data_IF_933396084009
#
_entry.id   IF_933396084009
#
_cell.length_a   1.000
_cell.length_b   1.000
_cell.length_c   1.000
_cell.angle_alpha   90.00
_cell.angle_beta   90.00
_cell.angle_gamma   90.00
#
_symmetry.space_group_name_H-M   'P 1'
#
loop_
_entity.id
_entity.type
_entity.pdbx_description
1 polymer ?
#
# COMPACT_ATOMS: atom_id res chain seq x y z
N UNK A 1 1.22 22.87 -7.98
CA UNK A 1 2.33 22.13 -7.73
C UNK A 1 1.83 20.56 -7.73
N UNK A 2 2.98 20.08 -8.47
CA UNK A 2 3.04 18.65 -8.73
C UNK A 2 2.18 18.05 -7.81
N UNK A 3 2.40 17.70 -6.36
CA UNK A 3 2.60 17.17 -5.33
C UNK A 3 0.88 17.12 -4.65
N UNK A 4 0.54 18.41 -5.10
CA UNK A 4 -0.86 18.26 -4.59
C UNK A 4 -1.66 18.03 -5.39
N UNK A 5 -1.20 17.92 -6.97
CA UNK A 5 -2.25 17.48 -7.97
C UNK A 5 -2.11 15.20 -7.73
N UNK A 6 -1.30 15.14 -7.28
CA UNK A 6 -0.96 13.90 -7.22
C UNK A 6 -1.42 13.21 -6.09
N UNK A 7 -1.40 14.03 -4.61
CA UNK A 7 -1.81 13.72 -3.57
C UNK A 7 -3.63 14.06 -3.47
N UNK A 8 -3.97 14.68 -4.39
CA UNK A 8 -5.71 14.41 -4.53
C UNK A 8 -6.32 13.11 -5.70
N UNK A 9 -5.18 13.01 -6.61
CA UNK A 9 -5.57 11.90 -7.42
C UNK A 9 -5.72 10.35 -6.78
N UNK A 10 -4.58 10.26 -5.70
CA UNK A 10 -4.49 9.43 -4.78
C UNK A 10 -5.18 9.28 -3.80
N UNK A 11 -5.33 10.33 -3.30
CA UNK A 11 -6.82 10.16 -2.35
C UNK A 11 -7.98 9.61 -3.32
N UNK A 12 -8.23 9.97 -4.37
CA UNK A 12 -9.82 9.72 -4.65
C UNK A 12 -10.15 8.49 -5.21
N UNK A 13 -8.47 8.02 -6.16
CA UNK A 13 -8.27 6.40 -6.32
C UNK A 13 -8.29 5.24 -4.60
N UNK A 14 -7.18 6.31 -3.86
CA UNK A 14 -7.63 5.18 -2.30
C UNK A 14 -9.04 4.90 -2.05
N UNK A 15 -10.16 6.15 -1.53
CA UNK A 15 -11.74 5.89 -1.69
C UNK A 15 -12.20 5.07 -2.70
N UNK A 16 -12.09 5.10 -3.85
CA UNK A 16 -12.74 4.44 -4.86
C UNK A 16 -12.32 2.61 -4.72
N UNK A 17 -10.74 2.12 -3.79
CA UNK A 17 -10.36 0.94 -4.09
C UNK A 17 -11.47 0.66 -2.41
N UNK A 18 -11.26 1.72 -1.65
CA UNK A 18 -11.62 0.93 -0.23
C UNK A 18 -13.53 0.82 -0.38
N UNK A 19 -14.24 1.57 -1.57
CA UNK A 19 -15.86 1.19 -2.14
C UNK A 19 -15.48 -0.39 -2.43
N UNK A 20 -14.88 -0.27 -3.62
CA UNK A 20 -14.74 -1.95 -4.51
C UNK A 20 -14.46 -2.71 -3.21
N UNK A 21 -13.38 -2.56 -2.13
CA UNK A 21 -12.99 -3.66 -1.24
C UNK A 21 -14.21 -3.63 0.11
N UNK A 22 -15.22 -2.80 0.42
CA UNK A 22 -16.00 -2.71 1.38
C UNK A 22 -17.50 -4.21 -0.01
N UNK A 23 -18.02 -3.54 -1.09
CA UNK A 23 -18.51 -4.27 -1.53
C UNK A 23 -18.00 -6.07 -1.76
N UNK A 24 -16.82 -6.35 -1.72
CA UNK A 24 -16.16 -7.59 -1.89
C UNK A 24 -16.15 -8.29 -0.90
N UNK A 25 -16.27 -7.87 0.23
CA UNK A 25 -16.51 -8.23 1.78
C UNK A 25 -18.05 -8.68 1.78
N UNK A 26 -18.68 -7.74 1.23
CA UNK A 26 -20.10 -8.39 1.44
C UNK A 26 -21.11 -7.08 2.28
N UNK A 27 -20.34 -5.83 2.37
CA UNK A 27 -20.44 -4.83 3.61
C UNK A 27 -21.00 -3.76 2.39
N UNK A 28 -21.46 -2.78 3.06
CA UNK A 28 -22.17 -1.34 2.64
C UNK A 28 -20.82 -0.88 1.98
N UNK A 29 -21.29 -0.78 0.59
CA UNK A 29 -19.90 0.41 -0.38
C UNK A 29 -19.24 1.09 0.60
N UNK A 30 -19.85 1.85 1.31
CA UNK A 30 -19.23 3.11 1.88
C UNK A 30 -18.33 2.55 3.09
N UNK A 31 -18.76 1.55 3.82
CA UNK A 31 -18.20 1.29 5.29
C UNK A 31 -16.90 1.49 5.61
N UNK A 32 -15.79 1.05 4.24
CA UNK A 32 -14.21 1.70 4.51
C UNK A 32 -13.99 2.98 4.00
N UNK A 33 -15.13 3.37 3.51
CA UNK A 33 -14.56 5.22 3.30
C UNK A 33 -14.73 5.46 4.63
N UNK A 34 -15.42 5.26 5.55
CA UNK A 34 -16.32 5.82 6.13
C UNK A 34 -16.11 5.74 7.84
N UNK A 35 -15.01 4.58 7.96
CA UNK A 35 -13.97 4.12 9.08
C UNK A 35 -13.12 5.34 9.29
N UNK A 36 -12.82 6.55 8.13
CA UNK A 36 -12.45 7.41 8.21
C UNK A 36 -10.37 7.04 7.54
N UNK A 37 -10.99 6.07 6.90
CA UNK A 37 -9.34 5.05 6.71
C UNK A 37 -8.28 5.68 5.78
N UNK A 38 -9.14 6.81 5.43
CA UNK A 38 -8.82 8.18 4.07
C UNK A 38 -8.49 9.55 4.76
N UNK A 39 -8.72 9.66 5.87
CA UNK A 39 -8.82 10.75 6.78
C UNK A 39 -7.25 11.50 6.69
N UNK A 40 -6.36 10.71 6.93
CA UNK A 40 -5.05 11.23 7.01
C UNK A 40 -4.41 10.35 5.64
N UNK A 41 -3.56 11.11 4.55
CA UNK A 41 -2.81 11.11 3.34
C UNK A 41 -1.50 11.14 3.38
N UNK A 42 -0.97 10.65 4.35
CA UNK A 42 0.74 10.49 4.02
C UNK A 42 1.88 10.15 2.50
N UNK A 43 2.43 11.05 2.25
CA UNK A 43 2.94 10.94 1.07
C UNK A 43 4.86 10.80 1.73
N UNK A 44 4.96 9.37 1.27
CA UNK A 44 6.87 8.68 1.50
C UNK A 44 7.30 9.67 0.03
N UNK A 45 8.74 9.88 -0.10
CA UNK A 45 9.65 9.81 -1.34
C UNK A 45 11.10 9.16 -0.41
N UNK A 46 11.24 7.84 -1.48
CA UNK A 46 12.25 7.02 -1.30
C UNK A 46 13.20 6.85 -2.57
N UNK A 47 14.70 7.19 -1.65
CA UNK A 47 15.73 6.98 -2.99
C UNK A 47 16.28 6.61 -2.46
N UNK A 48 16.80 5.31 -2.99
CA UNK A 48 17.89 4.04 -3.09
C UNK A 48 19.45 4.20 -3.85
N UNK A 49 20.40 4.62 -3.30
CA UNK A 49 21.00 4.77 -4.56
C UNK A 49 21.93 3.67 -4.44
N UNK A 50 22.51 3.28 -5.78
CA UNK A 50 23.61 2.01 -5.77
C UNK A 50 24.43 1.41 -4.89
N UNK A 51 24.48 0.71 -4.06
CA UNK A 51 25.07 -0.39 -3.36
C UNK A 51 26.31 -0.93 -3.90
N UNK A 52 27.26 -0.88 -3.33
CA UNK A 52 28.48 -1.32 -3.52
C UNK A 52 28.57 -2.75 -2.90
N UNK A 53 28.01 -3.39 -1.49
CA UNK A 53 27.99 -4.38 -0.65
C UNK A 53 26.35 -4.65 -0.76
N UNK A 54 25.35 -5.14 -1.66
CA UNK A 54 23.91 -5.04 -1.83
C UNK A 54 23.54 -6.51 -1.04
N UNK A 55 24.32 -7.46 -0.84
CA UNK A 55 24.20 -8.85 -0.15
C UNK A 55 24.11 -8.57 1.20
N UNK A 56 25.04 -7.48 1.92
CA UNK A 56 24.95 -7.00 3.11
C UNK A 56 24.65 -5.95 3.45
N UNK A 57 23.32 -5.10 2.75
CA UNK A 57 22.75 -3.72 3.26
C UNK A 57 21.49 -4.39 2.58
N UNK A 58 20.66 -3.30 3.22
CA UNK A 58 18.82 -3.05 3.10
C UNK A 58 18.73 -2.33 2.69
N UNK A 59 17.86 -1.90 1.85
CA UNK A 59 17.25 -0.71 1.11
C UNK A 59 16.30 -0.30 2.36
N UNK A 60 15.54 -0.66 2.50
CA UNK A 60 14.61 -0.71 3.76
C UNK A 60 14.41 -2.29 4.38
N UNK A 61 14.18 -2.02 6.00
CA UNK A 61 13.63 -3.62 6.92
C UNK A 61 13.13 -4.08 6.73
N UNK A 62 12.75 -5.32 7.27
CA UNK A 62 11.40 -5.98 6.74
C UNK A 62 10.78 -5.41 7.59
N UNK A 63 9.29 -4.77 7.04
CA UNK A 63 8.38 -4.41 8.13
C UNK A 63 7.05 -4.81 7.27
N UNK A 64 6.06 -4.38 8.12
CA UNK A 64 4.55 -3.85 8.22
C UNK A 64 4.48 -2.64 7.54
N UNK A 65 3.25 -2.42 6.75
CA UNK A 65 2.58 -0.70 6.78
C UNK A 65 1.38 -0.54 8.20
N UNK A 66 1.94 0.10 8.89
CA UNK A 66 0.69 0.45 10.42
C UNK A 66 -0.55 1.08 9.43
N UNK A 67 -0.80 1.29 8.35
CA UNK A 67 -2.04 2.37 7.92
C UNK A 67 -2.96 1.16 7.22
N UNK A 68 -3.97 1.53 6.73
CA UNK A 68 -4.55 0.90 6.18
C UNK A 68 -4.58 0.30 5.27
N UNK A 69 -4.11 1.58 4.05
CA UNK A 69 -3.82 0.75 2.65
C UNK A 69 -2.69 1.82 2.24
N UNK A 70 -1.14 1.70 1.49
CA UNK A 70 -0.49 1.75 0.84
C UNK A 70 -0.68 2.15 -1.10
N UNK A 71 -0.73 2.57 -1.46
CA UNK A 71 -0.68 3.16 -2.88
C UNK A 71 1.01 3.75 -3.30
N UNK A 72 1.61 2.35 -3.87
CA UNK A 72 3.12 2.63 -4.20
C UNK A 72 3.12 2.81 -6.05
N UNK A 73 3.83 3.79 -5.85
CA UNK A 73 4.49 3.92 -7.50
C UNK A 73 5.90 3.83 -7.26
N UNK A 74 6.67 2.73 -8.15
CA UNK A 74 7.57 2.03 -8.09
C UNK A 74 8.85 2.85 -9.80
N UNK A 75 9.70 2.92 -9.48
CA UNK A 75 10.47 3.09 -10.62
C UNK A 75 10.63 1.65 -11.56
N UNK A 76 11.44 1.61 -12.67
CA UNK A 76 11.65 1.05 -13.70
C UNK A 76 12.36 -0.49 -13.02
N UNK A 77 13.54 0.01 -11.84
CA UNK A 77 14.56 -0.52 -11.79
C UNK A 77 14.24 -1.77 -10.52
N UNK A 78 12.88 -1.61 -9.72
CA UNK A 78 12.79 -3.03 -8.85
C UNK A 78 12.80 -2.74 -7.76
N UNK A 79 13.19 -3.71 -6.83
CA UNK A 79 14.08 -3.82 -5.60
C UNK A 79 12.96 -4.33 -5.20
N UNK A 80 11.37 -4.06 -4.60
CA UNK A 80 10.50 -4.47 -4.20
C UNK A 80 10.62 -5.92 -3.95
N UNK A 81 10.14 -6.18 -2.60
CA UNK A 81 10.68 -7.77 -2.40
C UNK A 81 8.62 -7.73 -1.22
N UNK A 82 8.04 -8.75 -1.24
CA UNK A 82 6.74 -8.79 -0.27
C UNK A 82 7.32 -10.33 0.46
N UNK A 83 7.05 -10.85 1.42
CA UNK A 83 6.82 -12.45 1.94
C UNK A 83 6.16 -12.92 2.04
N UNK A 84 5.93 -14.07 1.35
CA UNK A 84 4.94 -14.92 0.87
C UNK A 84 5.39 -16.05 1.57
N UNK A 85 4.93 -17.24 2.24
CA UNK A 85 4.77 -18.14 2.95
C UNK A 85 6.23 -18.55 3.22
N UNK A 86 6.94 -17.59 4.28
CA UNK A 86 8.26 -17.76 4.46
C UNK A 86 9.59 -17.04 3.32
N UNK A 87 9.08 -16.93 2.68
CA UNK A 87 9.75 -16.65 1.32
C UNK A 87 9.55 -15.16 0.69
N UNK A 88 11.09 -14.51 0.52
CA UNK A 88 10.81 -12.91 -0.23
C UNK A 88 10.41 -13.76 -1.90
N UNK A 89 9.42 -12.75 -1.89
CA UNK A 89 8.83 -12.80 -3.94
C UNK A 89 9.15 -11.23 -4.12
N UNK A 90 10.06 -11.22 -5.46
CA UNK A 90 9.90 -9.94 -5.98
C UNK A 90 8.53 -9.62 -6.86
N UNK A 91 8.42 -8.29 -6.18
CA UNK A 91 7.26 -7.20 -6.85
C UNK A 91 7.62 -6.85 -8.42
N UNK A 92 8.14 -7.14 -9.59
CA UNK A 92 8.51 -6.57 -10.69
C UNK A 92 7.82 -5.20 -10.96
N UNK A 93 8.29 -4.10 -11.24
CA UNK A 93 7.32 -2.84 -11.46
C UNK A 93 6.79 -3.04 -12.86
N UNK A 94 5.47 -2.73 -12.98
CA UNK A 94 4.89 -2.80 -14.08
C UNK A 94 4.59 -0.99 -15.08
N UNK A 95 4.84 -1.12 -15.95
CA UNK A 95 4.44 0.26 -16.66
C UNK A 95 3.48 0.55 -16.32
N UNK A 96 3.50 2.32 -15.81
CA UNK A 96 2.05 2.57 -15.53
C UNK A 96 0.94 2.18 -15.00
N UNK A 97 1.35 0.89 -13.63
CA UNK A 97 0.39 0.40 -12.62
C UNK A 97 1.28 0.99 -11.11
N UNK A 98 0.20 1.25 -10.82
CA UNK A 98 0.74 0.97 -8.53
C UNK A 98 0.45 -0.21 -8.21
N UNK A 99 1.35 -0.15 -7.12
CA UNK A 99 1.32 -1.40 -6.33
C UNK A 99 0.49 -1.31 -5.18
N UNK A 100 -0.59 -1.49 -4.75
CA UNK A 100 -1.43 -1.63 -3.69
C UNK A 100 -1.40 -2.92 -2.42
N UNK A 101 -0.81 -2.45 -1.57
CA UNK A 101 -1.16 -3.51 0.11
C UNK A 101 -2.20 -3.13 0.94
N UNK A 102 -2.42 -4.06 1.60
CA UNK A 102 -2.98 -3.63 2.75
C UNK A 102 -2.08 -3.89 3.96
N UNK A 103 -2.95 -2.38 4.77
CA UNK A 103 -2.03 -1.98 6.27
C UNK A 103 -2.36 -3.18 7.19
N UNK A 104 -1.96 -2.84 8.55
CA UNK A 104 -2.47 -3.81 9.97
C UNK A 104 -3.65 -2.85 10.32
N UNK A 105 -3.86 -1.96 10.25
CA UNK A 105 -5.51 -1.38 10.11
C UNK A 105 -6.53 -2.05 9.71
N UNK A 106 -6.55 -1.87 8.23
CA UNK A 106 -7.20 -2.55 7.43
C UNK A 106 -7.74 -4.15 7.80
N UNK A 107 -6.25 -4.71 7.87
CA UNK A 107 -6.59 -6.30 8.56
C UNK A 107 -7.09 -6.60 10.00
N UNK A 108 -6.63 -6.18 11.03
CA UNK A 108 -7.71 -6.16 12.22
C UNK A 108 -9.16 -5.53 12.11
N UNK A 109 -9.67 -4.50 10.99
CA UNK A 109 -11.09 -4.24 10.84
C UNK A 109 -11.24 -5.26 10.27
N UNK A 110 -11.02 -5.93 9.38
CA UNK A 110 -11.32 -7.38 8.62
C UNK A 110 -11.63 -8.21 9.23
N UNK A 111 -10.65 -8.58 10.15
CA UNK A 111 -10.90 -9.87 11.06
C UNK A 111 -11.66 -9.79 11.94
N UNK A 112 -11.80 -8.54 12.31
CA UNK A 112 -13.13 -8.21 13.63
C UNK A 112 -14.85 -8.32 13.04
N UNK A 113 -14.82 -8.17 11.66
CA UNK A 113 -16.00 -8.71 10.73
C UNK A 113 -15.98 -10.52 10.90
N UNK A 114 -15.24 -11.12 10.36
CA UNK A 114 -15.09 -12.22 10.17
C UNK A 114 -15.33 -13.08 11.32
N UNK A 115 -15.10 -12.71 12.58
CA UNK A 115 -15.59 -13.07 13.69
C UNK A 115 -16.86 -12.95 14.51
N UNK A 116 -18.10 -12.05 13.53
CA UNK A 116 -19.34 -11.45 14.22
C UNK A 116 -20.13 -12.58 12.76
#
# INVERSE_FOLDING_TARGET
>A
DIVIEYSQKIKDLGFTIFELLSEALGLNQYYLKELNCAEGLFILGHCYPPCPEPELTMGTTKHTDSNFMTLLLQDQLGGLQVLHDDKWVNVPPVHGALVVNIGDLLQVNVLRQSLR
#
